data_IF_510723289558
#
_entry.id   IF_510723289558
#
_cell.length_a   1.000
_cell.length_b   1.000
_cell.length_c   1.000
_cell.angle_alpha   90.00
_cell.angle_beta   90.00
_cell.angle_gamma   90.00
#
_symmetry.space_group_name_H-M   'P 1'
#
loop_
_entity.id
_entity.type
_entity.pdbx_description
1 polymer ?
#
# COMPACT_ATOMS: atom_id res chain seq x y z
N UNK A 1 -6.98 -5.65 -11.70
CA UNK A 1 -7.96 -4.99 -10.69
C UNK A 1 -7.60 -3.73 -10.04
N UNK A 2 -7.96 -2.50 -9.93
CA UNK A 2 -7.69 -1.81 -9.17
C UNK A 2 -8.05 -1.64 -7.61
N UNK A 3 -7.03 -1.39 -7.18
CA UNK A 3 -6.74 -1.55 -5.67
C UNK A 3 -7.65 -0.57 -4.77
N UNK A 4 -8.00 0.72 -5.31
CA UNK A 4 -8.92 1.53 -5.29
C UNK A 4 -10.43 0.78 -5.02
N UNK A 5 -10.94 -0.57 -5.68
CA UNK A 5 -12.27 -1.02 -5.39
C UNK A 5 -12.28 -1.54 -4.12
N UNK A 6 -11.56 -1.69 -3.09
CA UNK A 6 -11.33 -2.49 -2.15
C UNK A 6 -11.73 -1.46 -1.04
N UNK A 7 -11.27 -0.37 -1.36
CA UNK A 7 -11.45 0.81 -0.48
C UNK A 7 -12.70 1.30 -1.28
N UNK A 8 -12.83 1.35 -2.13
CA UNK A 8 -14.11 2.48 -2.90
C UNK A 8 -15.21 2.56 -2.50
N UNK A 9 -15.40 0.95 -1.66
CA UNK A 9 -16.87 0.77 -1.48
C UNK A 9 -16.94 1.67 0.30
N UNK A 10 -15.63 1.91 0.69
CA UNK A 10 -15.68 2.65 2.18
C UNK A 10 -16.04 3.77 2.25
N UNK A 11 -17.12 4.27 3.43
CA UNK A 11 -17.77 5.02 3.19
C UNK A 11 -16.60 6.78 3.50
N UNK A 12 -17.09 7.80 3.69
CA UNK A 12 -16.05 8.57 4.04
C UNK A 12 -15.28 8.78 4.76
N UNK A 13 -16.22 8.58 6.10
CA UNK A 13 -15.20 8.45 7.37
C UNK A 13 -14.56 7.26 7.54
N UNK A 14 -14.75 5.93 6.91
CA UNK A 14 -13.92 4.88 6.93
C UNK A 14 -12.19 5.17 6.16
N UNK A 15 -12.81 5.90 4.82
CA UNK A 15 -11.49 6.60 4.17
C UNK A 15 -10.73 7.56 5.02
N UNK A 16 -11.57 8.09 5.80
CA UNK A 16 -10.40 9.16 6.69
C UNK A 16 -10.00 8.31 7.59
N UNK A 17 -10.46 7.45 8.50
CA UNK A 17 -10.13 6.62 9.81
C UNK A 17 -9.27 5.68 8.77
N UNK A 18 -9.08 5.32 8.12
CA UNK A 18 -8.07 4.22 7.57
C UNK A 18 -6.95 4.98 7.13
N UNK A 19 -6.56 6.44 6.82
CA UNK A 19 -5.58 7.42 6.47
C UNK A 19 -5.04 7.50 8.07
N UNK A 20 -5.74 8.15 9.09
CA UNK A 20 -5.47 8.96 10.21
C UNK A 20 -4.96 7.54 11.05
N UNK A 21 -5.38 6.49 10.99
CA UNK A 21 -4.78 5.42 11.62
C UNK A 21 -3.00 5.07 10.87
N UNK A 22 -2.76 5.36 9.82
CA UNK A 22 -1.71 5.72 9.18
C UNK A 22 -0.86 6.65 9.57
N UNK A 23 -0.87 7.51 10.21
CA UNK A 23 -0.18 8.95 10.28
C UNK A 23 -0.64 9.98 10.02
N UNK A 24 -1.54 9.86 8.51
CA UNK A 24 -2.05 11.32 7.91
C UNK A 24 -3.04 11.85 8.70
N UNK A 25 -2.92 13.47 8.07
CA UNK A 25 -3.50 14.32 8.94
C UNK A 25 -4.20 14.66 7.86
N UNK A 26 -5.48 15.81 8.14
CA UNK A 26 -6.63 16.15 7.63
C UNK A 26 -6.42 17.48 7.81
N UNK A 27 -6.14 18.54 7.21
CA UNK A 27 -5.85 19.96 6.54
C UNK A 27 -6.76 20.42 5.70
N UNK A 28 -7.80 21.24 6.17
CA UNK A 28 -8.34 22.15 4.64
C UNK A 28 -8.65 21.58 3.73
N UNK A 29 -9.35 19.98 3.80
CA UNK A 29 -9.76 18.68 2.68
C UNK A 29 -8.66 18.18 2.10
N UNK A 30 -7.55 18.67 2.53
CA UNK A 30 -6.63 17.94 1.77
C UNK A 30 -5.87 17.02 3.37
N UNK A 31 -4.77 16.21 2.63
CA UNK A 31 -4.70 15.20 3.39
C UNK A 31 -2.70 14.68 3.64
N UNK A 32 -1.98 15.55 4.59
CA UNK A 32 -0.90 15.36 4.74
C UNK A 32 -0.08 14.21 5.55
N UNK A 33 1.01 14.12 4.95
CA UNK A 33 2.19 12.89 5.65
C UNK A 33 3.11 12.89 5.26
N UNK A 34 3.81 12.90 6.32
CA UNK A 34 5.09 12.76 6.82
C UNK A 34 6.29 12.31 5.42
N UNK A 35 5.76 11.18 4.88
CA UNK A 35 6.97 10.46 3.37
C UNK A 35 6.15 11.00 2.30
N UNK A 36 4.71 11.07 2.11
CA UNK A 36 4.19 11.23 1.13
C UNK A 36 3.30 12.97 0.88
N UNK A 37 4.05 13.96 1.60
CA UNK A 37 3.28 15.35 1.11
C UNK A 37 1.88 15.26 1.58
N UNK A 38 1.45 16.21 0.55
CA UNK A 38 0.12 16.69 1.05
C UNK A 38 -0.44 16.38 -0.54
N UNK A 39 -2.00 15.78 0.18
CA UNK A 39 -2.72 15.18 -1.37
C UNK A 39 -3.81 15.18 -1.08
N UNK A 40 -4.91 15.24 -2.18
CA UNK A 40 -6.52 15.01 -2.28
C UNK A 40 -6.80 13.79 -1.85
N UNK A 41 -7.94 13.35 -1.04
CA UNK A 41 -8.17 12.08 -0.39
C UNK A 41 -8.22 10.57 -1.05
N UNK A 42 -8.37 10.82 -2.59
CA UNK A 42 -8.07 9.81 -3.17
C UNK A 42 -6.69 9.54 -3.44
N UNK A 43 -6.28 10.32 -3.61
CA UNK A 43 -4.50 10.44 -3.29
C UNK A 43 -3.54 10.10 -2.80
N UNK A 44 -4.30 10.33 -1.51
CA UNK A 44 -3.94 10.31 0.01
C UNK A 44 -3.73 8.73 -0.08
N UNK A 45 -5.33 8.26 -0.11
CA UNK A 45 -5.69 6.42 -0.19
C UNK A 45 -4.44 5.98 -1.32
N UNK A 46 -4.38 6.46 -2.38
CA UNK A 46 -3.73 5.37 -2.98
C UNK A 46 -2.77 5.03 -2.94
N UNK A 47 -1.44 6.17 -2.45
CA UNK A 47 -0.24 6.60 -1.33
C UNK A 47 -0.33 5.32 -1.08
N UNK A 48 -1.07 5.33 0.28
CA UNK A 48 -1.20 4.44 1.75
C UNK A 48 -1.57 2.81 1.50
N UNK A 49 -2.52 2.39 0.12
CA UNK A 49 -2.20 1.38 -0.25
C UNK A 49 -1.29 0.65 -1.02
N UNK A 50 -0.44 1.58 -1.88
CA UNK A 50 0.33 1.34 -2.59
C UNK A 50 1.92 0.91 -1.18
N UNK A 51 1.85 1.88 -0.19
CA UNK A 51 2.83 1.45 0.92
C UNK A 51 2.46 0.28 1.30
N UNK A 52 1.24 0.30 2.20
CA UNK A 52 0.60 -1.17 3.10
C UNK A 52 0.97 -2.57 2.31
N UNK A 53 0.88 -2.41 0.70
CA UNK A 53 1.37 -3.87 0.32
C UNK A 53 2.61 -3.66 -0.27
N UNK A 54 3.51 -2.59 -0.34
CA UNK A 54 4.89 -2.64 -0.75
C UNK A 54 4.88 -2.94 0.87
N UNK A 55 4.94 -2.80 1.80
CA UNK A 55 5.43 -2.96 3.56
C UNK A 55 5.27 -4.35 3.64
N UNK A 56 4.06 -5.33 3.62
CA UNK A 56 3.86 -6.56 3.41
C UNK A 56 4.40 -7.17 2.77
N UNK A 57 4.90 -6.68 1.19
CA UNK A 57 6.04 -7.41 0.62
C UNK A 57 7.08 -7.67 0.85
N UNK A 58 7.81 -6.46 2.15
CA UNK A 58 9.12 -6.14 2.54
C UNK A 58 9.45 -7.70 3.25
N UNK A 59 8.39 -7.94 4.14
CA UNK A 59 8.14 -9.38 5.30
C UNK A 59 8.67 -10.51 4.41
N UNK A 60 8.24 -10.72 2.71
CA UNK A 60 8.93 -11.91 2.34
C UNK A 60 9.47 -11.21 1.30
N UNK A 61 11.15 -10.63 2.02
CA UNK A 61 12.53 -10.13 1.30
C UNK A 61 12.18 -9.28 0.31
N UNK A 62 11.32 -8.74 -0.15
CA UNK A 62 11.20 -7.04 -0.88
C UNK A 62 12.17 -6.14 -0.16
N UNK A 63 12.40 -5.05 -0.96
CA UNK A 63 13.05 -3.87 -0.39
C UNK A 63 12.01 -2.71 -1.41
N UNK A 64 11.70 -1.51 -0.36
CA UNK A 64 11.08 -0.36 -1.16
C UNK A 64 12.48 0.51 -2.12
N UNK A 65 12.82 0.64 -2.78
CA UNK A 65 13.81 1.43 -3.17
C UNK A 65 13.25 2.82 -3.53
N UNK A 66 11.94 3.15 -3.22
CA UNK A 66 10.95 4.92 -3.25
C UNK A 66 9.69 4.58 -3.55
N UNK A 67 9.60 5.98 -3.90
CA UNK A 67 7.68 6.47 -3.99
C UNK A 67 7.95 7.47 -5.26
N UNK A 68 7.08 7.50 -6.43
CA UNK A 68 6.90 8.25 -7.30
C UNK A 68 6.04 9.45 -6.66
N UNK A 69 6.16 10.79 -7.04
CA UNK A 69 5.10 11.67 -6.71
C UNK A 69 3.65 11.07 -7.29
N UNK A 70 3.43 10.06 -8.01
CA UNK A 70 2.40 9.57 -8.57
C UNK A 70 1.67 8.50 -8.00
N UNK A 71 2.31 8.25 -6.56
CA UNK A 71 1.51 7.16 -5.83
C UNK A 71 2.51 5.66 -6.13
N UNK A 72 3.11 5.44 -7.27
CA UNK A 72 3.98 4.01 -7.90
C UNK A 72 4.73 3.92 -6.85
N UNK A 73 5.20 2.91 -6.53
CA UNK A 73 6.40 2.17 -5.67
C UNK A 73 7.13 1.91 -6.59
N UNK A 74 8.49 1.76 -6.22
CA UNK A 74 9.33 0.98 -7.07
C UNK A 74 10.08 -0.17 -5.94
N UNK A 75 10.22 -1.56 -6.07
CA UNK A 75 10.44 -2.61 -5.05
C UNK A 75 11.76 -3.29 -5.94
N UNK A 76 12.65 -3.80 -5.11
CA UNK A 76 13.71 -4.77 -5.60
C UNK A 76 13.57 -5.94 -4.70
N UNK A 77 13.49 -7.36 -5.14
CA UNK A 77 13.85 -8.47 -4.67
C UNK A 77 14.89 -8.43 -4.18
N UNK A 78 15.41 -8.97 -2.48
CA UNK A 78 16.24 -9.09 -1.70
C UNK A 78 17.11 -7.90 -2.10
N UNK A 79 18.59 -8.01 -1.95
CA UNK A 79 19.62 -7.44 -2.38
C UNK A 79 20.22 -6.92 -3.55
N UNK A 80 19.73 -8.05 -4.67
CA UNK A 80 20.46 -8.54 -6.03
C UNK A 80 19.42 -8.49 -6.89
N UNK A 81 18.47 -8.18 -6.62
CA UNK A 81 16.47 -8.11 -8.11
C UNK A 81 17.25 -6.96 -8.53
N UNK A 82 16.62 -7.27 -9.72
CA UNK A 82 16.57 -5.83 -10.60
C UNK A 82 15.07 -4.57 -9.98
N UNK A 83 15.41 -3.94 -10.08
CA UNK A 83 14.05 -2.58 -9.39
C UNK A 83 12.84 -3.14 -10.82
N UNK A 84 11.87 -3.23 -9.63
CA UNK A 84 10.33 -3.50 -10.93
C UNK A 84 9.34 -2.83 -9.93
N UNK A 85 8.50 -2.95 -10.68
CA UNK A 85 7.06 -2.20 -10.30
C UNK A 85 5.69 -2.96 -9.13
N UNK A 86 5.17 -2.59 -8.18
CA UNK A 86 4.26 -3.43 -7.86
C UNK A 86 3.66 -4.54 -7.80
N UNK A 87 2.91 -4.29 -9.10
CA UNK A 87 1.98 -5.05 -9.93
C UNK A 87 3.02 -6.11 -10.69
N UNK A 88 4.43 -5.95 -10.98
CA UNK A 88 5.20 -7.30 -11.10
C UNK A 88 5.82 -8.30 -9.80
N UNK A 89 6.42 -6.92 -8.87
CA UNK A 89 6.42 -7.85 -7.49
C UNK A 89 5.26 -8.85 -7.02
N UNK A 90 4.04 -8.14 -6.55
CA UNK A 90 3.23 -8.91 -6.91
C UNK A 90 3.37 -10.18 -7.39
N UNK A 91 3.03 -10.20 -8.69
CA UNK A 91 2.90 -11.40 -9.28
C UNK A 91 4.18 -12.37 -9.62
N UNK A 92 5.53 -11.96 -8.81
CA UNK A 92 6.44 -12.65 -8.57
C UNK A 92 6.28 -13.17 -7.48
N UNK A 93 5.86 -12.54 -6.69
CA UNK A 93 5.00 -13.32 -5.21
C UNK A 93 4.02 -13.92 -5.33
N UNK A 94 3.40 -13.99 -5.54
CA UNK A 94 1.76 -15.29 -6.23
C UNK A 94 2.46 -16.41 -6.85
N UNK A 95 3.37 -16.33 -7.98
CA UNK A 95 4.17 -17.50 -8.26
C UNK A 95 5.04 -18.18 -7.29
N UNK A 96 6.00 -17.65 -6.88
CA UNK A 96 6.58 -18.18 -5.62
C UNK A 96 5.42 -18.87 -4.26
N UNK A 97 4.49 -18.31 -3.98
CA UNK A 97 3.29 -18.94 -3.19
C UNK A 97 2.69 -19.89 -3.49
N UNK A 98 2.34 -20.60 -4.99
CA UNK A 98 1.63 -21.11 -6.18
C UNK A 98 0.37 -20.58 -5.62
N UNK A 99 -0.07 -19.21 -5.59
CA UNK A 99 -1.54 -18.89 -5.45
C UNK A 99 -1.76 -17.75 -6.60
N UNK A 100 -3.00 -17.49 -6.98
CA UNK A 100 -3.92 -16.27 -7.76
C UNK A 100 -2.94 -14.89 -7.26
N UNK A 101 -2.79 -14.01 -7.82
CA UNK A 101 -2.42 -12.89 -7.59
C UNK A 101 -3.46 -11.83 -6.64
N UNK A 102 -4.77 -11.82 -6.89
CA UNK A 102 -5.68 -11.56 -6.47
C UNK A 102 -6.00 -11.73 -4.92
N UNK A 103 -5.58 -13.54 -4.58
CA UNK A 103 -5.84 -13.90 -3.50
C UNK A 103 -4.34 -13.27 -2.74
N UNK A 104 -3.63 -13.30 -3.00
CA UNK A 104 -2.60 -12.82 -2.32
C UNK A 104 -2.65 -11.16 -2.28
N UNK A 105 -3.39 -10.67 -3.45
CA UNK A 105 -2.97 -8.76 -2.78
C UNK A 105 -4.53 -9.02 -2.12
N UNK A 106 -5.11 -9.76 -1.88
CA UNK A 106 -5.92 -9.51 -0.30
C UNK A 106 -5.10 -10.55 0.99
N UNK A 107 -4.68 -11.39 0.84
CA UNK A 107 -4.12 -11.98 1.80
C UNK A 107 -3.15 -10.39 2.65
N UNK A 108 -2.15 -9.78 1.94
CA UNK A 108 -1.48 -8.65 1.93
C UNK A 108 -1.97 -7.26 2.71
N UNK A 109 -3.41 -7.18 2.03
CA UNK A 109 -3.98 -6.00 2.41
C UNK A 109 -4.45 -5.95 3.67
N UNK A 110 -5.13 -7.63 4.15
CA UNK A 110 -5.72 -7.57 5.22
C UNK A 110 -4.50 -7.89 6.67
N UNK A 111 -3.49 -8.14 6.01
CA UNK A 111 -2.71 -8.26 6.94
C UNK A 111 -1.74 -6.72 7.81
N UNK A 112 -1.58 -6.00 6.86
CA UNK A 112 -1.58 -4.62 6.98
C UNK A 112 -2.80 -3.99 7.53
N UNK A 113 -3.65 -4.58 7.36
CA UNK A 113 -5.36 -3.73 8.15
C UNK A 113 -5.09 -4.51 9.56
N UNK A 114 -4.68 -5.94 9.87
CA UNK A 114 -4.59 -6.36 11.19
C UNK A 114 -3.57 -5.50 11.78
N UNK A 115 -2.36 -5.46 11.29
CA UNK A 115 -1.28 -4.90 12.09
C UNK A 115 -0.92 -3.45 13.17
N UNK A 116 -2.01 -2.60 12.41
CA UNK A 116 -2.71 -1.41 12.01
C UNK A 116 -3.64 -1.76 13.60
N UNK A 117 -4.48 -2.60 14.20
CA UNK A 117 -5.55 -2.60 15.12
C UNK A 117 -4.59 -2.46 16.52
N UNK A 118 -3.69 -3.79 16.01
CA UNK A 118 -2.61 -4.18 17.06
C UNK A 118 -1.68 -3.36 18.03
N UNK A 119 -1.57 -2.33 17.40
CA UNK A 119 -0.58 -1.30 17.75
C UNK A 119 -1.34 0.10 18.48
N UNK A 120 -2.71 -0.27 18.34
CA UNK A 120 -3.70 1.11 19.30
C UNK A 120 -3.87 0.65 20.50
#
# INVERSE_FOLDING_TARGET
>A
MKLERHVGGLSLARKANYLRARGWREDEGRWSHEIFGQHPLAKAIHHQLTDDLAQALCQRGWQVLGYSERGYVQLRDGERGKPCSLPKALRTQARREKRPVAELTYSLFLAALVEVNDAG
#
